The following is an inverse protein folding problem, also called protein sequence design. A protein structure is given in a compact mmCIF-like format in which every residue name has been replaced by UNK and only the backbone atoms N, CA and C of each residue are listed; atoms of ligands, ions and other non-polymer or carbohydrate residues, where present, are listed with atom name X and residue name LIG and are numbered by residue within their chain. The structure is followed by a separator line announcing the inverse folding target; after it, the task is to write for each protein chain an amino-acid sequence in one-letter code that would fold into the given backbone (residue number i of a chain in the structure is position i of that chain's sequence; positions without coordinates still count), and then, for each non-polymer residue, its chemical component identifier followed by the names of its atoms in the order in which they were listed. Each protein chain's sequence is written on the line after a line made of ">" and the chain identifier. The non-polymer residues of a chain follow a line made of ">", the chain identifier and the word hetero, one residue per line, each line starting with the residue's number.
data_IF_209868016856
#
_entry.id   IF_209868016856
#
_cell.length_a   1.000
_cell.length_b   1.000
_cell.length_c   1.000
_cell.angle_alpha   90.00
_cell.angle_beta   90.00
_cell.angle_gamma   90.00
#
_symmetry.space_group_name_H-M   'P 1'
#
loop_
_entity.id
_entity.type
_entity.pdbx_description
1 polymer ?
#
# COMPACT_ATOMS: atom_id res chain seq x y z
N UNK A 1 2.16 12.26 -35.64
CA UNK A 1 1.02 11.68 -34.98
C UNK A 1 1.29 12.28 -33.48
N UNK A 2 0.68 13.61 -33.06
CA UNK A 2 0.71 13.74 -32.04
C UNK A 2 0.21 13.59 -30.99
N UNK A 3 0.22 12.84 -29.63
CA UNK A 3 -0.27 12.63 -28.24
C UNK A 3 -1.55 13.50 -27.71
N UNK A 4 -2.29 12.98 -27.88
CA UNK A 4 -3.27 13.98 -27.27
C UNK A 4 -3.21 14.35 -25.78
N UNK A 5 -3.23 15.95 -24.97
CA UNK A 5 -3.03 15.61 -23.55
C UNK A 5 -3.91 14.50 -22.77
N UNK A 6 -5.42 14.31 -23.36
CA UNK A 6 -6.04 12.88 -22.54
C UNK A 6 -5.63 11.79 -22.68
N UNK A 7 -4.64 11.72 -23.83
CA UNK A 7 -3.99 10.11 -23.97
C UNK A 7 -2.96 10.36 -22.82
N UNK A 8 -2.11 11.44 -22.79
CA UNK A 8 -0.96 11.73 -22.05
C UNK A 8 -1.39 11.32 -19.94
N UNK A 9 -2.68 11.87 -19.92
CA UNK A 9 -3.15 12.04 -18.85
C UNK A 9 -3.80 10.77 -18.16
N UNK A 10 -4.14 9.88 -19.56
CA UNK A 10 -4.27 8.45 -19.24
C UNK A 10 -3.62 7.65 -18.87
N UNK A 11 -2.06 7.82 -19.50
CA UNK A 11 -0.96 7.04 -19.50
C UNK A 11 -0.48 7.48 -17.89
N UNK A 12 -0.16 8.69 -17.88
CA UNK A 12 0.12 8.93 -16.46
C UNK A 12 -0.54 8.13 -15.24
N UNK A 13 -1.69 8.22 -15.07
CA UNK A 13 -3.19 7.79 -14.49
C UNK A 13 -2.63 6.12 -14.38
N UNK A 14 -2.48 5.56 -15.22
CA UNK A 14 -2.22 4.03 -15.17
C UNK A 14 -0.23 3.67 -14.52
N UNK A 15 0.34 4.59 -14.93
CA UNK A 15 1.64 4.43 -14.25
C UNK A 15 1.46 4.56 -13.08
N UNK A 16 0.94 5.61 -12.63
CA UNK A 16 0.28 6.23 -11.08
C UNK A 16 0.01 5.26 -10.53
N UNK A 17 -1.12 4.67 -10.76
CA UNK A 17 -1.77 3.38 -10.45
C UNK A 17 -0.55 1.95 -10.15
N UNK A 18 -0.03 1.67 -11.18
CA UNK A 18 0.89 0.55 -11.12
C UNK A 18 1.80 0.74 -10.09
N UNK A 19 2.76 2.34 -10.05
CA UNK A 19 3.64 2.42 -8.71
C UNK A 19 3.13 1.97 -7.20
N UNK A 20 1.47 2.54 -7.40
CA UNK A 20 1.11 2.40 -5.95
C UNK A 20 0.85 0.79 -5.80
N UNK A 21 0.95 0.48 -6.43
CA UNK A 21 1.03 -1.31 -6.20
C UNK A 21 1.84 -1.44 -5.80
N UNK A 22 3.25 -1.26 -6.55
CA UNK A 22 4.31 -1.37 -5.98
C UNK A 22 5.21 -1.05 -4.94
N UNK A 23 4.82 -0.20 -4.52
CA UNK A 23 5.23 0.56 -3.15
C UNK A 23 5.06 -0.25 -2.08
N UNK A 24 3.89 -0.69 -1.91
CA UNK A 24 3.23 -1.56 -0.63
C UNK A 24 3.87 -2.56 -0.60
N UNK A 25 4.41 -3.46 -1.36
CA UNK A 25 5.07 -4.76 -1.55
C UNK A 25 6.50 -5.31 -0.48
N UNK A 26 7.41 -3.97 -0.40
CA UNK A 26 8.26 -4.14 0.37
C UNK A 26 8.34 -4.48 1.66
N UNK A 27 6.99 -3.81 2.31
CA UNK A 27 6.93 -3.78 3.77
C UNK A 27 6.57 -5.62 4.14
N UNK A 28 5.68 -5.66 3.11
CA UNK A 28 4.91 -7.23 3.65
C UNK A 28 6.17 -8.44 3.34
N UNK A 29 7.39 -7.85 2.76
CA UNK A 29 8.09 -8.67 2.55
C UNK A 29 8.96 -8.78 3.57
N UNK A 30 9.68 -7.18 3.94
CA UNK A 30 10.59 -7.35 5.45
C UNK A 30 9.72 -8.20 6.04
N UNK A 31 8.37 -7.83 6.46
CA UNK A 31 8.01 -8.58 7.85
C UNK A 31 8.14 -10.13 7.99
N UNK A 32 7.81 -10.59 6.67
CA UNK A 32 8.41 -12.08 6.28
C UNK A 32 9.72 -12.43 6.89
N UNK A 33 10.48 -11.66 5.88
CA UNK A 33 12.16 -11.96 5.86
C UNK A 33 12.53 -12.07 6.98
N UNK A 34 12.32 -10.95 8.14
CA UNK A 34 12.80 -10.59 9.35
C UNK A 34 11.74 -11.48 10.47
N UNK A 35 10.53 -11.88 9.99
CA UNK A 35 9.90 -12.88 11.05
C UNK A 35 9.77 -12.10 12.38
N UNK A 36 9.25 -10.54 12.19
CA UNK A 36 9.64 -9.84 13.21
C UNK A 36 8.64 -8.62 12.78
N UNK A 37 7.69 -8.42 13.50
CA UNK A 37 6.52 -6.53 13.26
C UNK A 37 7.06 -5.81 14.47
N UNK A 38 8.04 -5.50 14.86
CA UNK A 38 8.55 -4.56 15.83
C UNK A 38 8.95 -3.35 15.63
N UNK A 39 9.14 -3.08 13.85
CA UNK A 39 9.04 -1.84 13.55
C UNK A 39 7.72 -1.31 12.89
N UNK A 40 6.40 -1.51 13.07
CA UNK A 40 5.96 -1.15 13.27
C UNK A 40 4.31 -1.16 14.21
N UNK A 41 3.49 -0.51 14.51
CA UNK A 41 2.60 0.01 15.34
C UNK A 41 1.25 0.09 15.34
N UNK A 42 1.01 -1.36 16.30
CA UNK A 42 -0.20 -2.18 16.12
C UNK A 42 -1.29 -1.32 15.73
N UNK A 43 -1.63 -0.27 16.70
CA UNK A 43 -2.59 1.07 16.60
C UNK A 43 -2.59 1.45 15.05
N UNK A 44 -1.27 1.65 14.48
CA UNK A 44 -1.60 2.43 13.40
C UNK A 44 -2.56 1.58 12.07
N UNK A 45 -1.43 0.26 12.18
CA UNK A 45 -2.15 -0.32 11.04
C UNK A 45 -3.74 -0.21 11.44
N UNK A 46 -4.28 -1.19 12.44
CA UNK A 46 -5.50 -1.25 12.92
C UNK A 46 -6.54 -0.15 12.22
N UNK A 47 -5.74 1.58 12.52
CA UNK A 47 -6.28 2.39 12.13
C UNK A 47 -6.46 3.02 10.86
N UNK A 48 -5.34 2.08 9.78
CA UNK A 48 -5.31 2.38 8.42
C UNK A 48 -6.37 1.36 7.89
N UNK A 49 -6.40 0.06 8.34
CA UNK A 49 -7.51 -0.80 8.11
C UNK A 49 -9.07 -0.40 8.12
N UNK A 50 -8.84 0.66 9.00
CA UNK A 50 -10.36 1.33 9.33
C UNK A 50 -10.84 2.13 8.48
N UNK A 51 -9.70 3.19 8.23
CA UNK A 51 -9.22 4.15 7.23
C UNK A 51 -9.41 3.76 5.20
N UNK A 52 -9.01 2.42 4.99
CA UNK A 52 -9.21 1.59 3.76
C UNK A 52 -10.60 1.25 3.83
N UNK A 53 -11.21 0.14 4.88
CA UNK A 53 -12.62 -0.17 4.79
C UNK A 53 -13.17 1.32 4.67
N UNK A 54 -13.59 1.93 5.35
CA UNK A 54 -14.14 2.96 5.28
C UNK A 54 -13.88 3.83 3.64
N UNK A 55 -12.93 4.08 3.40
CA UNK A 55 -13.00 4.44 1.59
C UNK A 55 -13.25 3.42 0.82
N UNK A 56 -13.03 2.30 0.92
CA UNK A 56 -13.70 1.01 -0.09
C UNK A 56 -15.09 0.90 0.04
N UNK A 57 -15.83 1.17 1.43
CA UNK A 57 -17.38 1.48 1.09
C UNK A 57 -17.96 2.79 0.58
N UNK A 58 -16.93 4.08 1.20
CA UNK A 58 -17.40 5.31 0.84
C UNK A 58 -17.52 5.17 -1.01
N UNK A 59 -16.08 4.86 -1.46
CA UNK A 59 -16.10 4.66 -2.92
C UNK A 59 -16.84 4.17 -3.80
N UNK A 60 -17.52 2.52 -3.14
CA UNK A 60 -18.50 1.94 -4.15
C UNK A 60 -20.02 2.75 -3.68
N UNK A 61 -20.10 3.09 -2.59
CA UNK A 61 -21.37 4.04 -2.17
C UNK A 61 -21.21 5.52 -3.33
N UNK A 62 -20.49 5.86 -3.64
CA UNK A 62 -19.88 7.15 -4.77
C UNK A 62 -20.16 6.90 -6.31
N UNK A 63 -19.79 5.27 -6.19
CA UNK A 63 -20.09 4.83 -7.77
C UNK A 63 -18.03 5.06 -8.41
N UNK A 64 -17.19 5.54 -7.34
CA UNK A 64 -16.16 6.00 -8.19
C UNK A 64 -15.55 5.18 -9.08
N UNK A 65 -14.65 5.41 -9.99
CA UNK A 65 -14.24 4.65 -10.94
C UNK A 65 -13.44 3.32 -10.48
N UNK A 66 -14.18 2.20 -11.53
CA UNK A 66 -13.57 0.55 -10.84
C UNK A 66 -12.03 0.72 -10.29
N UNK A 67 -11.38 1.37 -11.30
CA UNK A 67 -9.73 1.08 -11.07
C UNK A 67 -9.56 1.81 -8.91
N UNK A 68 -10.42 2.72 -8.90
CA UNK A 68 -9.86 3.42 -8.14
C UNK A 68 -10.49 2.32 -6.56
N UNK A 69 -11.91 1.43 -6.60
CA UNK A 69 -12.35 0.30 -6.49
C UNK A 69 -11.51 -0.29 -5.76
N UNK A 70 -10.82 -1.11 -7.39
CA UNK A 70 -10.19 -2.07 -7.30
C UNK A 70 -8.51 -1.78 -6.36
N UNK A 71 -8.20 -0.75 -6.28
CA UNK A 71 -6.82 -0.17 -5.50
C UNK A 71 -7.20 -0.22 -4.11
N UNK A 72 -8.79 -0.07 -3.70
CA UNK A 72 -9.11 0.40 -2.23
C UNK A 72 -9.53 -0.90 -1.52
N UNK A 73 -9.56 -1.99 -2.32
CA UNK A 73 -9.38 -3.46 -2.16
C UNK A 73 -7.80 -4.30 -1.67
N UNK A 74 -7.58 -3.68 -2.86
CA UNK A 74 -5.97 -3.91 -2.82
C UNK A 74 -5.07 -3.83 -1.40
N UNK A 75 -5.18 -2.33 -0.70
CA UNK A 75 -4.57 -1.63 0.19
C UNK A 75 -5.52 -2.69 1.38
N UNK A 76 -6.68 -2.72 1.56
CA UNK A 76 -7.45 -3.46 2.67
C UNK A 76 -6.71 -4.90 2.67
N UNK A 77 -6.56 -5.14 1.73
CA UNK A 77 -5.76 -6.95 1.78
C UNK A 77 -4.52 -6.94 2.20
N UNK A 78 -4.05 -6.05 1.90
CA UNK A 78 -2.33 -5.51 2.18
C UNK A 78 -2.80 -5.46 3.81
N UNK A 79 -3.43 -4.31 4.34
CA UNK A 79 -3.21 -4.07 5.73
C UNK A 79 -3.71 -5.29 6.29
N UNK A 80 -4.53 -6.08 6.23
CA UNK A 80 -4.95 -7.66 6.75
C UNK A 80 -3.99 -8.68 6.70
N UNK A 81 -2.96 -8.53 6.09
CA UNK A 81 -1.94 -9.44 5.69
C UNK A 81 -0.48 -8.89 6.82
N UNK A 82 -0.34 -7.50 6.69
CA UNK A 82 0.62 -6.98 7.29
C UNK A 82 -0.26 -7.24 8.75
N UNK A 83 -1.19 -6.82 9.55
CA UNK A 83 -1.65 -7.02 10.84
C UNK A 83 -1.50 -8.56 11.35
N UNK A 84 -1.99 -9.44 10.19
CA UNK A 84 -1.67 -10.67 10.34
C UNK A 84 -0.05 -11.41 10.71
N UNK A 85 0.46 -10.58 9.91
CA UNK A 85 2.18 -10.95 9.97
C UNK A 85 2.59 -10.48 11.62
N UNK A 86 2.38 -8.96 11.84
CA UNK A 86 2.73 -8.30 13.02
C UNK A 86 2.53 -9.24 14.45
N UNK A 87 1.13 -9.52 14.00
CA UNK A 87 0.13 -10.00 14.97
C UNK A 87 1.00 -11.91 15.56
N UNK A 88 1.42 -12.85 14.34
CA UNK A 88 1.60 -13.78 14.52
C UNK A 88 3.21 -13.63 14.71
N UNK A 89 4.01 -13.23 14.42
CA UNK A 89 5.32 -12.53 14.49
C UNK A 89 5.46 -11.81 16.39
N UNK A 90 5.00 -11.20 16.79
CA UNK A 90 4.52 -10.91 18.17
C UNK A 90 4.55 -12.07 18.81
N UNK A 91 3.53 -12.82 18.65
CA UNK A 91 2.98 -14.03 19.61
C UNK A 91 3.74 -14.99 19.50
N UNK A 92 4.83 -15.46 18.16
CA UNK A 92 5.76 -16.34 17.95
C UNK A 92 6.87 -15.82 17.85
N UNK A 93 7.65 -15.38 18.67
CA UNK A 93 8.68 -14.57 18.48
C UNK A 93 9.79 -15.59 17.58
N UNK A 94 11.00 -15.59 16.76
CA UNK A 94 11.89 -16.27 15.93
C UNK A 94 12.65 -16.85 17.01
N UNK A 95 13.41 -18.19 17.25
CA UNK A 95 14.20 -18.50 17.99
C UNK A 95 15.46 -17.47 18.09
N UNK A 96 15.53 -17.06 17.36
CA UNK A 96 16.99 -15.62 16.90
C UNK A 96 16.68 -14.19 17.75
N UNK A 97 15.26 -14.15 18.16
CA UNK A 97 14.79 -13.06 18.83
C UNK A 97 14.22 -13.52 20.27
N UNK A 98 14.42 -15.08 20.73
CA UNK A 98 14.93 -15.46 22.23
C UNK A 98 15.87 -15.61 22.77
N UNK A 99 16.89 -16.15 21.52
CA UNK A 99 18.37 -15.45 22.26
C UNK A 99 18.72 -14.41 22.71
N UNK A 100 17.67 -13.42 22.10
CA UNK A 100 18.59 -11.80 22.44
C UNK A 100 18.18 -11.81 24.24
N UNK A 101 17.28 -12.12 24.57
CA UNK A 101 16.45 -11.87 25.87
C UNK A 101 17.30 -12.46 26.69
N UNK A 102 17.91 -13.87 26.29
CA UNK A 102 18.15 -14.50 27.39
C UNK A 102 20.26 -14.43 27.65
N UNK A 103 20.70 -14.01 26.99
CA UNK A 103 21.72 -13.43 26.94
C UNK A 103 22.62 -12.42 27.05
N UNK A 104 22.59 -11.73 28.37
CA UNK A 104 22.82 -10.60 28.99
C UNK A 104 24.45 -10.32 29.58
N UNK A 105 25.23 -11.31 28.84
CA UNK A 105 26.79 -11.56 28.49
C UNK A 105 27.04 -10.35 28.22
N UNK A 106 27.94 -9.49 29.05
CA UNK A 106 28.49 -8.32 28.81
C UNK A 106 29.87 -8.52 27.62
N UNK A 107 30.14 -9.48 27.00
CA UNK A 107 30.57 -9.95 25.42
C UNK A 107 29.35 -9.68 24.19
N UNK A 108 28.08 -9.82 24.61
CA UNK A 108 27.34 -9.17 23.31
C UNK A 108 26.78 -7.68 23.28
N UNK A 109 27.63 -7.21 21.31
CA UNK A 109 27.11 -6.01 21.87
C UNK A 109 26.21 -5.52 21.85
N UNK A 110 25.93 -4.20 22.74
CA UNK A 110 24.77 -3.27 23.10
C UNK A 110 23.69 -3.09 21.92
N UNK A 111 23.74 -3.11 20.65
CA UNK A 111 23.43 -3.19 19.58
C UNK A 111 23.40 -4.65 18.44
N UNK A 112 22.22 -4.87 18.40
CA UNK A 112 22.47 -6.31 17.48
C UNK A 112 22.19 -5.70 16.19
N UNK A 113 23.23 -6.53 15.34
CA UNK A 113 23.55 -6.21 13.91
C UNK A 113 22.08 -6.22 13.34
N UNK A 114 21.61 -4.69 12.74
CA UNK A 114 20.56 -4.46 11.91
C UNK A 114 20.18 -5.86 10.72
N UNK A 115 18.89 -6.72 11.33
CA UNK A 115 18.70 -8.11 9.75
C UNK A 115 18.34 -6.81 9.14
N UNK A 116 19.11 -7.19 8.28
CA UNK A 116 18.24 -6.36 6.60
C UNK A 116 17.99 -7.66 5.92
N UNK A 117 16.52 -7.41 5.31
CA UNK A 117 15.94 -8.04 4.62
C UNK A 117 16.99 -7.98 2.95
N UNK A 118 16.44 -9.68 3.00
CA UNK A 118 17.03 -9.73 1.50
C UNK A 118 16.50 -9.57 0.24
N UNK A 119 15.98 -8.52 -0.47
CA UNK A 119 15.58 -8.61 -2.48
C UNK A 119 15.01 -9.69 -2.50
N UNK A 120 13.66 -9.88 -2.94
CA UNK A 120 12.97 -10.59 -3.35
C UNK A 120 13.97 -11.22 -4.76
N UNK A 121 14.31 -10.63 -5.85
CA UNK A 121 15.02 -10.74 -6.83
C UNK A 121 16.46 -10.30 -6.45
N UNK A 122 17.64 -10.82 -7.12
CA UNK A 122 18.70 -10.14 -7.15
C UNK A 122 18.02 -8.36 -7.87
N UNK A 123 19.27 -7.54 -7.22
CA UNK A 123 19.07 -6.70 -7.71
C UNK A 123 19.21 -5.89 -9.12
N UNK A 124 19.93 -6.61 -10.19
CA UNK A 124 19.67 -6.78 -11.76
C UNK A 124 18.79 -7.46 -12.13
N UNK A 125 17.66 -7.57 -11.81
CA UNK A 125 16.40 -8.23 -12.21
C UNK A 125 15.04 -7.34 -11.57
N UNK A 126 15.15 -7.31 -10.07
CA UNK A 126 13.98 -6.80 -9.33
C UNK A 126 13.66 -5.34 -10.19
N UNK A 127 14.55 -4.42 -10.23
CA UNK A 127 14.05 -3.12 -10.48
C UNK A 127 14.03 -2.99 -11.97
N UNK A 128 14.51 -3.66 -13.14
CA UNK A 128 14.32 -3.67 -14.14
C UNK A 128 12.85 -4.50 -14.39
N UNK A 129 12.27 -5.39 -13.80
CA UNK A 129 11.01 -5.84 -13.45
C UNK A 129 9.79 -4.94 -13.11
N UNK A 130 10.51 -4.48 -12.12
CA UNK A 130 9.14 -3.11 -11.59
C UNK A 130 9.25 -2.18 -12.81
N UNK A 131 10.05 -1.51 -13.10
CA UNK A 131 9.91 -0.73 -14.24
C UNK A 131 9.54 -0.72 -15.51
N UNK A 132 9.82 -2.62 -15.90
CA UNK A 132 8.89 -2.74 -16.67
C UNK A 132 7.77 -2.74 -16.64
N UNK A 133 7.07 -3.39 -15.45
CA UNK A 133 5.36 -3.67 -15.19
C UNK A 133 4.61 -2.40 -15.79
N UNK A 134 5.66 -0.95 -14.63
CA UNK A 134 4.82 0.25 -14.90
C UNK A 134 5.03 0.43 -16.32
N UNK A 135 6.18 0.55 -16.92
CA UNK A 135 6.12 1.16 -18.18
C UNK A 135 5.24 0.36 -19.41
N UNK A 136 4.90 -1.39 -19.33
CA UNK A 136 3.93 -2.04 -19.74
C UNK A 136 2.31 -1.40 -19.70
N UNK A 137 2.34 -1.27 -18.10
CA UNK A 137 1.33 -0.50 -17.98
C UNK A 137 0.70 0.86 -18.72
N UNK A 138 1.62 1.33 -18.53
CA UNK A 138 1.43 3.24 -19.45
C UNK A 138 1.57 2.55 -20.72
N UNK A 139 2.04 1.75 -21.96
CA UNK A 139 1.63 1.30 -22.78
C UNK A 139 0.89 0.90 -23.00
N UNK A 140 -0.20 -0.04 -22.27
CA UNK A 140 -1.21 -0.90 -22.00
C UNK A 140 -2.04 0.35 -22.43
N UNK A 141 -2.35 1.09 -21.68
CA UNK A 141 -3.00 2.53 -21.15
C UNK A 141 -3.29 3.41 -22.36
N UNK A 142 -2.16 3.21 -23.47
CA UNK A 142 -1.60 4.03 -24.41
C UNK A 142 -2.64 3.37 -25.74
N UNK A 143 -2.55 1.88 -25.57
CA UNK A 143 -3.26 1.19 -26.86
C UNK A 143 -4.76 1.30 -26.42
N UNK A 144 -5.28 1.15 -25.11
CA UNK A 144 -6.99 1.34 -24.75
C UNK A 144 -7.32 2.85 -25.02
N UNK A 145 -6.50 3.46 -24.60
CA UNK A 145 -6.85 5.15 -25.24
C UNK A 145 -6.78 5.49 -26.77
N UNK A 146 -6.18 5.00 -27.58
CA UNK A 146 -6.55 5.03 -28.86
C UNK A 146 -7.77 4.28 -29.43
N UNK A 147 -8.00 3.13 -28.61
CA UNK A 147 -9.78 2.42 -29.16
C UNK A 147 -10.77 3.44 -28.53
N UNK A 148 -10.84 3.96 -27.63
CA UNK A 148 -11.96 4.49 -27.27
C UNK A 148 -11.48 6.30 -27.31
N UNK A 149 -12.80 6.48 -27.97
CA UNK A 149 -12.89 8.10 -28.02
C UNK A 149 -13.39 8.36 -26.42
N UNK A 150 -13.14 8.19 -25.34
CA UNK A 150 -13.46 8.42 -24.19
C UNK A 150 -14.21 9.92 -23.70
N UNK A 151 -16.13 9.33 -23.82
CA UNK A 151 -17.11 10.44 -24.24
C UNK A 151 -16.89 10.31 -22.39
N UNK A 152 -16.30 11.94 -22.28
CA UNK A 152 -16.30 12.29 -20.95
C UNK A 152 -17.71 12.94 -20.62
N UNK A 153 -18.66 12.47 -19.80
CA UNK A 153 -19.97 13.32 -19.73
C UNK A 153 -20.05 14.38 -19.76
N UNK A 154 -20.45 15.42 -20.17
CA UNK A 154 -20.26 16.65 -19.99
C UNK A 154 -21.00 17.29 -18.57
N UNK A 155 -22.11 16.33 -18.26
CA UNK A 155 -22.40 16.97 -16.91
C UNK A 155 -22.64 15.37 -16.26
N UNK A 156 -21.81 15.11 -15.34
CA UNK A 156 -21.52 14.23 -14.19
C UNK A 156 -23.11 14.54 -13.42
N UNK A 157 -23.61 13.90 -13.33
CA UNK A 157 -24.71 14.47 -12.20
C UNK A 157 -24.43 13.74 -10.37
N UNK A 158 -23.64 14.39 -10.16
CA UNK A 158 -22.87 14.21 -9.05
C UNK A 158 -23.82 14.63 -7.85
N UNK A 159 -24.73 12.79 -8.00
CA UNK A 159 -25.76 13.12 -6.73
C UNK A 159 -24.82 12.70 -5.45
N UNK A 160 -24.85 14.07 -4.77
CA UNK A 160 -23.79 14.08 -3.41
C UNK A 160 -24.59 13.34 -2.50
N UNK A 161 -23.96 11.91 -2.28
CA UNK A 161 -24.79 11.52 -1.39
C UNK A 161 -23.46 11.51 -0.17
N UNK A 162 -24.32 12.34 1.02
CA UNK A 162 -23.79 12.75 2.28
C UNK A 162 -23.01 11.43 2.97
N UNK A 163 -23.61 10.09 2.53
CA UNK A 163 -23.10 9.15 3.31
C UNK A 163 -21.54 8.50 3.03
N UNK A 164 -21.30 8.62 1.54
CA UNK A 164 -20.33 8.30 0.58
C UNK A 164 -18.93 9.58 1.19
N UNK A 165 -19.64 10.85 1.81
CA UNK A 165 -18.68 11.89 1.98
C UNK A 165 -18.64 11.60 3.10
N UNK A 166 -19.51 11.25 3.90
CA UNK A 166 -18.96 11.00 5.51
C UNK A 166 -17.85 10.09 6.15
N UNK A 167 -17.93 8.96 4.53
CA UNK A 167 -17.30 8.05 5.41
C UNK A 167 -15.68 8.10 4.44
N UNK A 168 -15.49 9.12 3.34
CA UNK A 168 -14.41 9.52 2.86
C UNK A 168 -13.56 10.38 3.57
N UNK A 169 -14.41 11.12 4.30
CA UNK A 169 -13.70 12.02 5.60
C UNK A 169 -13.51 11.36 7.18
N UNK A 170 -14.19 10.52 7.19
CA UNK A 170 -13.91 9.83 8.49
C UNK A 170 -12.61 8.70 7.65
N UNK A 171 -12.46 7.96 6.84
CA UNK A 171 -10.91 7.78 6.22
C UNK A 171 -9.86 8.74 6.23
N UNK A 172 -10.01 9.44 6.17
CA UNK A 172 -9.05 10.78 6.08
C UNK A 172 -8.42 11.30 7.61
N UNK A 173 -9.55 11.14 8.09
CA UNK A 173 -8.85 11.52 9.83
C UNK A 173 -8.50 10.44 10.20
N UNK A 174 -9.26 9.24 9.78
CA UNK A 174 -8.28 7.79 10.62
C UNK A 174 -6.50 7.85 9.71
N UNK A 175 -6.39 8.34 8.39
CA UNK A 175 -5.29 8.12 8.00
C UNK A 175 -4.20 9.29 8.58
N UNK A 176 -4.91 10.28 8.59
CA UNK A 176 -4.13 11.53 9.89
C UNK A 176 -3.91 10.78 11.70
N UNK A 177 -4.85 10.83 11.63
CA UNK A 177 -4.62 10.30 13.25
C UNK A 177 -4.18 9.15 13.09
N UNK A 178 -3.78 8.05 12.63
CA UNK A 178 -2.68 6.65 12.22
C UNK A 178 -1.56 7.06 12.56
N UNK A 179 -0.87 8.32 12.55
CA UNK A 179 0.34 8.67 12.41
C UNK A 179 0.43 8.90 13.95
N UNK A 180 -0.27 9.59 14.75
CA UNK A 180 0.46 9.61 16.15
C UNK A 180 0.68 8.18 16.63
N UNK A 181 0.22 7.07 16.55
CA UNK A 181 0.64 6.05 17.28
C UNK A 181 1.97 5.39 16.54
N UNK A 182 1.88 5.98 15.88
CA UNK A 182 3.25 5.95 15.08
C UNK A 182 4.46 6.37 15.49
N UNK A 183 4.14 7.55 16.18
CA UNK A 183 5.22 8.53 16.39
C UNK A 183 5.37 7.93 17.66
N UNK A 184 4.63 7.67 18.81
CA UNK A 184 4.53 7.19 20.21
C UNK A 184 5.60 6.44 19.90
N UNK A 185 5.51 5.38 18.74
CA UNK A 185 5.99 4.17 18.72
C UNK A 185 7.90 4.16 18.74
N UNK A 186 7.87 5.17 18.02
CA UNK A 186 9.44 5.31 17.24
C UNK A 186 10.23 6.38 18.41
#
# INVERSE_FOLDING_TARGET
>A
MTLSPAVLSNIAGYMSISLWIVVYTPQIWENYQLQSGEGLSVPFIVLWLLGDITNLFGGVLAKLLPTVIILAVYYTICDIILLIQVYYYRRHPSPAARTHVSTDDETTPLLPEPRQPKPLLPPTLEYPLLLSFVLLSGVGAWYLSDQDSVSIPENPEVELEWKSQLLGWASAVLYLGSRVPQIIHN
#
